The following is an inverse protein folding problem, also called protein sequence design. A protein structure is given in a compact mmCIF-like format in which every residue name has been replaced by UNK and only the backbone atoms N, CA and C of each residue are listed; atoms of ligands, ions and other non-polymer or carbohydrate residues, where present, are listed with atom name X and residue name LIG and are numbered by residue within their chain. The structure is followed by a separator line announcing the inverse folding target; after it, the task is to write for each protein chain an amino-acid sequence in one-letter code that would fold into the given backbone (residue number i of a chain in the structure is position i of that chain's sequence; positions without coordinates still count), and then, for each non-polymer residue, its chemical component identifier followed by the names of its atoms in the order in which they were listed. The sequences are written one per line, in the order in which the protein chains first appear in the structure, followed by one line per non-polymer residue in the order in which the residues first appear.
data_IF_997899334653
#
_entry.id   IF_997899334653
#
_cell.length_a   1.000
_cell.length_b   1.000
_cell.length_c   1.000
_cell.angle_alpha   90.00
_cell.angle_beta   90.00
_cell.angle_gamma   90.00
#
_symmetry.space_group_name_H-M   'P 1'
#
loop_
_entity.id
_entity.type
_entity.pdbx_description
1 polymer ?
#
# COMPACT_ATOMS: atom_id res chain seq x y z
N UNK A 1 20.33 28.82 -3.70
CA UNK A 1 18.98 28.55 -2.53
C UNK A 1 18.16 28.44 -3.51
N UNK A 2 17.46 27.33 -3.76
CA UNK A 2 16.64 26.68 -4.64
C UNK A 2 14.85 26.09 -3.72
N UNK A 3 14.16 26.60 -3.46
CA UNK A 3 13.20 26.40 -3.14
C UNK A 3 12.86 25.06 -3.82
N UNK A 4 12.91 23.89 -3.20
CA UNK A 4 12.22 22.47 -3.74
C UNK A 4 10.93 22.91 -2.91
N UNK A 5 10.27 23.30 -3.08
CA UNK A 5 8.69 22.97 -2.82
C UNK A 5 8.00 22.47 -3.54
N UNK A 6 8.28 20.80 -3.26
CA UNK A 6 7.38 19.98 -4.07
C UNK A 6 5.73 19.90 -3.30
N UNK A 7 5.63 20.68 -4.49
CA UNK A 7 3.90 20.29 -4.39
C UNK A 7 3.43 19.04 -4.66
N UNK A 8 2.54 18.73 -4.27
CA UNK A 8 1.77 17.56 -4.87
C UNK A 8 1.40 18.03 -5.98
N UNK A 9 1.67 17.99 -7.11
CA UNK A 9 1.38 17.92 -8.18
C UNK A 9 0.01 17.87 -7.96
N UNK A 10 -0.96 18.73 -8.68
CA UNK A 10 -2.86 18.22 -8.71
C UNK A 10 -3.20 17.53 -9.63
N UNK A 11 -2.24 17.77 -10.70
CA UNK A 11 -2.28 17.62 -12.00
C UNK A 11 -1.28 16.03 -13.04
N UNK A 12 -0.85 15.44 -11.89
CA UNK A 12 0.06 14.27 -12.77
C UNK A 12 -0.18 14.16 -14.20
N UNK A 13 1.17 14.34 -14.99
CA UNK A 13 0.69 13.61 -16.58
C UNK A 13 0.30 12.21 -16.40
N UNK A 14 -0.93 12.07 -16.93
CA UNK A 14 -0.93 10.58 -17.13
C UNK A 14 -0.20 9.69 -17.74
N UNK A 15 0.89 8.51 -17.36
CA UNK A 15 1.67 7.71 -18.16
C UNK A 15 0.66 6.42 -18.72
N UNK A 16 0.43 6.07 -19.91
CA UNK A 16 -0.12 4.69 -20.24
C UNK A 16 1.32 4.17 -20.35
N UNK A 17 1.68 3.02 -19.32
CA UNK A 17 2.30 2.31 -19.00
C UNK A 17 2.00 0.83 -19.32
N UNK A 18 1.72 0.54 -20.70
CA UNK A 18 0.47 -1.29 -21.44
C UNK A 18 1.56 -2.22 -20.67
N UNK A 19 2.84 -2.17 -20.26
CA UNK A 19 3.82 -3.23 -19.93
C UNK A 19 4.70 -3.24 -18.15
N UNK A 20 3.40 -2.00 -17.88
CA UNK A 20 4.17 -1.55 -16.51
C UNK A 20 5.97 -1.54 -16.46
N UNK A 21 6.38 -1.07 -17.76
CA UNK A 21 7.76 -1.07 -17.57
C UNK A 21 8.21 0.28 -16.80
N UNK A 22 7.65 1.50 -17.15
CA UNK A 22 7.59 2.88 -16.35
C UNK A 22 7.48 2.56 -14.73
N UNK A 23 6.38 1.75 -14.42
CA UNK A 23 6.07 1.33 -12.99
C UNK A 23 7.15 0.50 -12.24
N UNK A 24 7.40 -0.85 -12.71
CA UNK A 24 8.76 -1.31 -12.72
C UNK A 24 10.23 -0.50 -12.50
N UNK A 25 10.22 0.40 -13.42
CA UNK A 25 11.28 1.49 -13.00
C UNK A 25 11.36 2.34 -12.15
N UNK A 26 9.98 2.96 -11.46
CA UNK A 26 10.05 4.06 -10.60
C UNK A 26 9.84 2.81 -9.71
N UNK A 27 9.28 1.87 -9.50
CA UNK A 27 9.48 1.05 -7.88
C UNK A 27 11.18 0.65 -7.90
N UNK A 28 11.77 0.22 -9.12
CA UNK A 28 13.25 -0.05 -8.32
C UNK A 28 14.15 1.29 -8.18
N UNK A 29 13.54 2.45 -8.61
CA UNK A 29 14.37 3.67 -8.38
C UNK A 29 14.15 4.66 -7.11
N UNK A 30 12.88 4.21 -6.67
CA UNK A 30 12.15 5.53 -5.77
C UNK A 30 11.50 4.85 -4.62
N UNK A 31 11.68 3.37 -4.59
CA UNK A 31 10.48 2.51 -3.52
C UNK A 31 9.36 2.99 -2.60
N UNK A 32 8.26 3.60 -4.05
CA UNK A 32 6.99 3.86 -3.95
C UNK A 32 6.43 3.37 -2.33
N UNK A 33 6.28 4.64 -1.97
CA UNK A 33 5.52 4.19 -0.39
C UNK A 33 3.61 4.06 -0.47
N UNK A 34 3.24 4.91 -1.61
CA UNK A 34 1.61 5.03 -2.10
C UNK A 34 1.48 5.10 -3.11
N UNK A 35 0.38 3.91 -3.22
CA UNK A 35 -0.39 3.89 -5.04
C UNK A 35 -2.06 4.84 -4.83
N UNK A 36 -2.18 5.54 -5.84
CA UNK A 36 -3.79 5.87 -5.63
C UNK A 36 -4.20 5.38 -6.77
N UNK A 37 -5.00 4.50 -6.88
CA UNK A 37 -6.24 4.04 -7.64
C UNK A 37 -7.46 4.00 -7.75
N UNK A 38 -8.27 4.44 -8.78
CA UNK A 38 -9.66 4.84 -8.12
C UNK A 38 -10.64 3.68 -8.70
N UNK A 39 -10.03 2.79 -10.09
CA UNK A 39 -10.78 1.81 -10.17
C UNK A 39 -10.60 0.77 -9.18
N UNK A 40 -11.41 -0.21 -8.83
CA UNK A 40 -11.04 -0.96 -7.98
C UNK A 40 -10.54 -2.72 -8.99
N UNK A 41 -11.34 -2.46 -10.04
CA UNK A 41 -10.25 -3.92 -10.22
C UNK A 41 -9.36 -3.52 -10.82
N UNK A 42 -9.07 -2.58 -11.32
CA UNK A 42 -7.82 -2.31 -11.59
C UNK A 42 -6.36 -2.74 -11.03
N UNK A 43 -7.26 -1.84 -9.49
CA UNK A 43 -5.85 -1.87 -8.25
C UNK A 43 -5.73 -3.11 -8.02
N UNK A 44 -6.79 -3.86 -8.16
CA UNK A 44 -6.66 -5.52 -7.62
C UNK A 44 -5.83 -6.36 -8.37
N UNK A 45 -6.02 -6.21 -9.99
CA UNK A 45 -4.96 -6.79 -10.60
C UNK A 45 -3.80 -6.28 -10.58
N UNK A 46 -3.68 -5.20 -10.79
CA UNK A 46 -1.93 -4.54 -10.28
C UNK A 46 -1.43 -4.96 -9.37
N UNK A 47 -2.06 -5.31 -7.88
CA UNK A 47 -1.03 -5.59 -7.02
C UNK A 47 -1.30 -6.86 -7.13
N UNK A 48 -2.24 -7.48 -7.61
CA UNK A 48 -1.70 -9.09 -7.96
C UNK A 48 0.12 -9.59 -8.84
N UNK A 49 -0.88 -9.04 -10.13
CA UNK A 49 0.91 -8.53 -10.42
C UNK A 49 2.32 -8.55 -10.06
N UNK A 50 1.55 -7.30 -9.21
CA UNK A 50 3.04 -6.72 -8.27
C UNK A 50 3.74 -8.32 -7.00
N UNK A 51 2.68 -8.53 -6.70
CA UNK A 51 2.83 -9.30 -5.67
C UNK A 51 3.47 -10.97 -6.28
N UNK A 52 3.40 -11.04 -7.50
CA UNK A 52 3.91 -12.12 -9.04
C UNK A 52 5.21 -12.00 -9.03
N UNK A 53 5.66 -10.46 -9.09
CA UNK A 53 6.72 -10.11 -9.31
C UNK A 53 7.78 -10.61 -8.30
N UNK A 54 7.29 -10.23 -7.15
CA UNK A 54 8.27 -10.32 -6.31
C UNK A 54 8.53 -11.58 -5.32
N UNK A 55 9.74 -12.09 -5.12
CA UNK A 55 10.17 -12.93 -5.04
C UNK A 55 10.57 -13.64 -3.27
N UNK A 56 10.12 -12.66 -2.25
CA UNK A 56 10.09 -12.71 -0.93
C UNK A 56 8.97 -12.48 -0.47
N UNK A 57 8.46 -13.08 1.01
CA UNK A 57 6.95 -13.14 1.30
C UNK A 57 6.27 -11.38 1.07
N UNK A 58 4.89 -11.96 1.29
CA UNK A 58 3.82 -10.87 1.16
C UNK A 58 3.23 -10.91 2.19
N UNK A 59 3.05 -10.08 3.23
CA UNK A 59 1.96 -9.30 4.60
C UNK A 59 1.28 -8.53 3.90
N UNK A 60 -0.14 -9.06 3.63
CA UNK A 60 -1.45 -7.94 2.74
C UNK A 60 -2.12 -7.37 3.99
N UNK A 61 -2.37 -6.25 4.54
CA UNK A 61 -3.39 -5.64 5.35
C UNK A 61 -5.07 -5.29 4.73
N UNK A 62 -5.44 -5.93 4.20
CA UNK A 62 -6.90 -5.75 3.89
C UNK A 62 -7.72 -4.98 4.70
N UNK A 63 -7.82 -3.84 4.90
CA UNK A 63 -8.91 -3.22 5.32
C UNK A 63 -10.10 -2.91 4.77
N UNK A 64 -10.47 -3.01 3.27
CA UNK A 64 -11.66 -2.85 2.70
C UNK A 64 -12.27 -4.16 2.35
N UNK A 65 -11.77 -5.53 2.61
CA UNK A 65 -12.41 -6.45 2.56
C UNK A 65 -12.46 -6.87 0.35
N UNK A 66 -12.15 -5.73 -0.18
CA UNK A 66 -11.93 -6.17 -1.28
C UNK A 66 -10.82 -7.34 -2.18
N UNK A 67 -9.77 -6.92 -2.03
CA UNK A 67 -8.80 -7.83 -2.44
C UNK A 67 -8.66 -9.47 -1.86
N UNK A 68 -9.36 -9.66 -0.47
CA UNK A 68 -9.56 -10.90 -0.07
C UNK A 68 -10.73 -11.75 -0.93
N UNK A 69 -12.01 -10.65 -0.37
CA UNK A 69 -12.97 -10.85 -1.14
C UNK A 69 -13.03 -11.34 -3.00
N UNK A 70 -11.83 -10.81 -3.62
CA UNK A 70 -11.46 -11.27 -4.75
C UNK A 70 -10.77 -13.01 -4.98
N UNK A 71 -9.94 -13.22 -3.76
CA UNK A 71 -9.30 -14.59 -3.08
C UNK A 71 -10.41 -15.62 -3.29
N UNK A 72 -11.51 -14.87 -2.70
CA UNK A 72 -12.29 -15.96 -2.31
C UNK A 72 -13.34 -16.67 -3.40
N UNK A 73 -13.34 -15.77 -3.83
CA UNK A 73 -14.33 -15.65 -5.33
C UNK A 73 -13.69 -16.57 -6.35
N UNK A 74 -12.39 -16.34 -6.14
CA UNK A 74 -11.20 -17.18 -7.17
C UNK A 74 -11.23 -16.55 -8.31
N UNK A 75 -11.33 -15.25 -7.92
CA UNK A 75 -11.41 -14.12 -9.66
C UNK A 75 -9.69 -13.60 -9.30
N UNK A 76 -9.19 -14.03 -8.41
CA UNK A 76 -7.54 -13.60 -7.68
C UNK A 76 -7.27 -15.10 -7.26
N UNK A 77 -6.20 -15.63 -8.12
CA UNK A 77 -5.61 -16.88 -7.68
C UNK A 77 -4.85 -16.66 -6.43
N UNK A 78 -4.97 -17.29 -4.81
CA UNK A 78 -4.47 -17.64 -3.88
C UNK A 78 -2.63 -18.01 -4.44
N UNK A 79 -2.02 -17.09 -3.86
CA UNK A 79 -0.43 -16.79 -3.80
C UNK A 79 -0.22 -17.64 -2.43
N UNK A 80 0.98 -18.56 -1.94
CA UNK A 80 1.04 -18.93 -1.38
C UNK A 80 1.86 -18.20 0.04
N UNK A 81 3.03 -17.11 -1.03
CA UNK A 81 3.57 -16.60 -0.37
C UNK A 81 2.90 -15.19 0.35
N UNK A 82 1.61 -15.04 -0.13
CA UNK A 82 0.87 -14.10 0.66
C UNK A 82 -0.16 -14.46 1.87
N UNK A 83 0.23 -13.74 3.20
CA UNK A 83 -0.68 -13.60 4.12
C UNK A 83 -1.10 -12.73 4.42
N UNK A 84 -2.48 -12.76 4.32
CA UNK A 84 -3.79 -12.33 4.40
C UNK A 84 -3.71 -11.62 5.98
N UNK A 85 -4.21 -10.55 6.49
CA UNK A 85 -4.75 -10.11 7.60
C UNK A 85 -5.95 -9.23 7.06
N UNK A 86 -7.36 -9.01 7.81
CA UNK A 86 -8.46 -8.12 7.70
C UNK A 86 -8.24 -8.06 9.35
N UNK A 87 -7.43 -6.77 9.52
CA UNK A 87 -7.77 -6.51 11.02
C UNK A 87 -9.13 -5.79 11.01
N UNK A 88 -9.32 -5.55 12.55
CA UNK A 88 -10.51 -5.08 12.91
C UNK A 88 -10.09 -4.22 14.06
N UNK A 89 -10.73 -3.28 14.55
CA UNK A 89 -10.06 -2.50 16.05
C UNK A 89 -9.72 -3.26 17.03
N UNK A 90 -10.15 -4.41 17.75
CA UNK A 90 -9.69 -5.07 18.57
C UNK A 90 -8.52 -6.19 18.73
N UNK A 91 -7.55 -6.14 17.37
CA UNK A 91 -6.94 -6.94 17.01
C UNK A 91 -5.51 -6.07 16.43
N UNK A 92 -6.30 -4.70 15.70
CA UNK A 92 -5.20 -3.85 14.97
C UNK A 92 -4.15 -3.58 15.29
N UNK A 93 -3.69 -3.57 16.74
CA UNK A 93 -2.72 -2.96 17.63
C UNK A 93 -1.68 -4.17 17.80
N UNK A 94 -2.15 -5.77 18.05
CA UNK A 94 -1.59 -7.17 18.02
C UNK A 94 -1.38 -7.40 16.63
N UNK A 95 -1.51 -6.82 15.86
CA UNK A 95 -1.16 -7.45 14.10
C UNK A 95 -0.47 -6.49 13.72
N UNK A 96 -0.03 -5.50 13.92
CA UNK A 96 1.04 -4.58 13.22
C UNK A 96 2.19 -4.45 14.37
N UNK A 97 2.24 -4.97 15.85
CA UNK A 97 3.31 -5.22 16.59
C UNK A 97 4.07 -6.58 16.07
N UNK A 98 3.09 -7.38 15.56
CA UNK A 98 3.25 -9.01 15.19
C UNK A 98 3.92 -8.37 13.73
N UNK A 99 3.34 -8.05 12.96
CA UNK A 99 4.39 -7.33 11.81
C UNK A 99 5.23 -6.75 11.60
N UNK A 100 5.53 -5.55 12.79
CA UNK A 100 6.64 -5.22 13.16
C UNK A 100 8.11 -5.81 13.40
N UNK A 101 7.64 -6.84 14.46
CA UNK A 101 9.00 -7.81 15.11
C UNK A 101 9.30 -8.58 14.09
N UNK A 102 8.25 -9.15 12.83
CA UNK A 102 8.40 -9.39 11.43
C UNK A 102 9.80 -8.95 10.52
N UNK A 103 9.10 -7.68 10.36
CA UNK A 103 10.30 -7.16 9.43
C UNK A 103 11.62 -6.50 9.53
N UNK A 104 11.82 -6.54 10.51
CA UNK A 104 13.08 -6.19 11.37
C UNK A 104 13.67 -7.38 11.27
N UNK A 105 13.66 -8.54 11.39
CA UNK A 105 14.22 -9.86 11.21
C UNK A 105 14.33 -10.52 9.70
N UNK A 106 13.52 -9.98 8.63
CA UNK A 106 13.65 -10.79 7.63
C UNK A 106 12.77 -9.89 5.84
N UNK A 107 13.16 -9.78 5.10
CA UNK A 107 12.61 -8.37 3.64
C UNK A 107 11.51 -9.05 3.58
N UNK A 108 10.48 -8.58 3.78
CA UNK A 108 9.09 -8.64 3.88
C UNK A 108 8.22 -7.65 2.84
N UNK A 109 7.78 -7.35 2.01
CA UNK A 109 6.80 -6.86 1.22
C UNK A 109 5.06 -6.50 2.18
N UNK A 110 5.16 -5.28 3.18
CA UNK A 110 3.92 -4.97 3.51
C UNK A 110 3.34 -4.29 2.42
N UNK A 111 1.95 -4.59 2.44
CA UNK A 111 0.78 -4.31 1.73
C UNK A 111 -0.27 -3.69 2.41
N UNK A 112 -0.12 -2.62 2.55
CA UNK A 112 -2.05 -2.26 3.59
C UNK A 112 -2.59 -1.03 2.37
N UNK A 113 -4.29 -2.18 2.02
CA UNK A 113 -4.84 -1.97 0.80
C UNK A 113 -6.62 -1.62 1.94
N UNK A 114 -7.07 -0.59 2.05
CA UNK A 114 -6.35 0.71 1.88
C UNK A 114 -6.86 1.44 2.93
N UNK A 115 -6.37 2.39 2.87
CA UNK A 115 -6.68 3.34 3.79
C UNK A 115 -7.84 4.14 4.08
N UNK A 116 -9.10 3.74 3.10
CA UNK A 116 -10.19 3.83 3.80
C UNK A 116 -11.23 3.02 4.82
N UNK A 117 -10.60 2.37 5.02
CA UNK A 117 -10.63 1.18 5.77
C UNK A 117 -10.74 1.29 7.25
N UNK A 118 -9.88 2.19 7.47
CA UNK A 118 -9.59 3.07 8.68
C UNK A 118 -10.68 3.72 8.85
N UNK A 119 -11.92 4.11 8.46
CA UNK A 119 -12.65 4.79 8.89
C UNK A 119 -13.69 3.72 9.52
N UNK A 120 -13.81 2.95 8.98
CA UNK A 120 -14.67 1.46 10.20
C UNK A 120 -14.07 0.89 11.36
N UNK A 121 -12.58 1.43 11.68
CA UNK A 121 -12.07 1.11 12.95
C UNK A 121 -11.91 1.96 13.77
N UNK A 122 -11.64 3.74 13.45
CA UNK A 122 -12.33 4.59 14.35
C UNK A 122 -13.29 5.76 13.93
N UNK A 123 -13.36 6.46 15.25
CA UNK A 123 -14.26 7.36 15.08
C UNK A 123 -14.00 8.88 13.89
N UNK A 124 -14.52 9.60 13.03
CA UNK A 124 -14.49 9.72 11.77
C UNK A 124 -13.85 11.19 12.01
N UNK A 125 -13.08 11.57 13.45
CA UNK A 125 -12.57 12.66 13.69
C UNK A 125 -11.27 12.35 13.59
N UNK A 126 -11.08 10.82 14.52
CA UNK A 126 -10.02 9.96 15.16
C UNK A 126 -9.55 9.73 13.88
N UNK A 127 -10.32 8.76 12.51
CA UNK A 127 -9.85 8.36 11.13
C UNK A 127 -9.13 9.29 10.68
N UNK A 128 -9.82 10.50 10.50
CA UNK A 128 -8.80 11.71 9.39
C UNK A 128 -7.69 11.98 9.98
N UNK A 129 -7.28 12.18 11.46
CA UNK A 129 -6.22 12.70 12.07
C UNK A 129 -5.16 11.39 11.61
N UNK A 130 -5.46 10.46 11.73
CA UNK A 130 -4.48 9.09 11.15
C UNK A 130 -4.02 9.02 10.08
N UNK A 131 -4.96 9.44 9.35
CA UNK A 131 -4.65 8.93 7.69
C UNK A 131 -4.20 10.51 7.51
N UNK A 132 -4.38 11.64 7.91
CA UNK A 132 -3.22 12.69 7.98
C UNK A 132 -2.15 12.50 8.20
N UNK A 133 -2.05 11.95 9.41
CA UNK A 133 -0.73 11.81 9.87
C UNK A 133 0.35 10.53 9.00
N UNK A 134 -0.64 10.36 8.53
CA UNK A 134 0.27 8.67 7.91
C UNK A 134 0.64 9.44 6.38
N UNK A 135 -0.17 10.43 5.63
CA UNK A 135 0.27 11.27 4.57
C UNK A 135 1.06 11.53 4.95
N UNK A 136 1.19 12.36 5.62
CA UNK A 136 2.84 13.15 6.41
C UNK A 136 3.70 12.57 6.30
N UNK A 137 3.66 11.36 6.78
CA UNK A 137 4.72 10.92 7.09
C UNK A 137 4.96 9.65 5.84
N UNK A 138 4.69 9.49 5.11
CA UNK A 138 4.57 8.73 3.66
C UNK A 138 4.99 10.02 2.82
N UNK A 139 4.97 11.30 2.97
CA UNK A 139 5.29 12.32 2.05
C UNK A 139 6.53 13.00 2.47
N UNK A 140 7.18 12.71 3.74
CA UNK A 140 8.53 13.08 4.22
C UNK A 140 9.30 12.32 3.92
N UNK A 141 9.30 10.82 3.98
CA UNK A 141 10.15 9.66 3.68
C UNK A 141 10.14 10.23 2.53
N UNK A 142 9.36 10.45 1.52
CA UNK A 142 9.69 10.11 -0.20
C UNK A 142 10.60 11.66 -0.28
N UNK A 143 10.76 12.57 0.12
CA UNK A 143 11.31 14.13 -0.06
C UNK A 143 12.80 13.10 0.60
N UNK A 144 12.91 12.89 1.88
CA UNK A 144 14.01 12.95 2.38
C UNK A 144 15.22 11.36 1.55
N UNK A 145 14.29 10.69 0.40
CA UNK A 145 14.57 9.76 -0.78
C UNK A 145 15.57 10.28 -1.57
N UNK A 146 14.97 11.70 -2.10
CA UNK A 146 15.84 12.06 -2.72
C UNK A 146 16.75 13.11 -2.93
N UNK A 147 17.84 13.19 -1.44
CA UNK A 147 18.52 13.61 -1.12
C UNK A 147 20.19 12.97 -1.59
#
# INVERSE_FOLDING_TARGET
MVDTKVVLDKNPEQILDDDLIYVRKEFSNKNPNIILCSEPFLKAEFLNELINSINYPVIFLDFDLLYSGYIISEMIKKNDKVEIHRPSKVDLKKIISEIAKRISNEKILVIIDSFNGFYNIYDEKESGRFINASLMLLSSIGIDSGS
#
